data_IF_097655705173
#
_entry.id   IF_097655705173
#
_cell.length_a   1.000
_cell.length_b   1.000
_cell.length_c   1.000
_cell.angle_alpha   90.00
_cell.angle_beta   90.00
_cell.angle_gamma   90.00
#
_symmetry.space_group_name_H-M   'P 1'
#
loop_
_entity.id
_entity.type
_entity.pdbx_description
1 polymer ?
#
# COMPACT_ATOMS: atom_id res chain seq x y z
N UNK A 1 -40.22 28.75 29.41
CA UNK A 1 -39.33 27.81 30.37
C UNK A 1 -38.33 27.19 29.19
N UNK A 2 -37.13 26.75 29.54
CA UNK A 2 -36.08 26.50 28.98
C UNK A 2 -36.21 24.71 27.95
N UNK A 3 -35.76 24.34 27.30
CA UNK A 3 -34.59 23.96 26.88
C UNK A 3 -34.06 24.35 25.39
N UNK A 4 -32.73 25.11 25.24
CA UNK A 4 -32.15 24.58 24.11
C UNK A 4 -31.00 23.69 24.22
N UNK A 5 -31.58 22.26 23.61
CA UNK A 5 -31.07 21.41 23.43
C UNK A 5 -29.87 21.58 22.64
N UNK A 6 -28.37 21.41 23.71
CA UNK A 6 -27.13 21.74 22.36
C UNK A 6 -26.64 20.76 22.33
N UNK A 7 -26.56 20.65 20.67
CA UNK A 7 -25.11 20.47 20.24
C UNK A 7 -24.48 18.66 20.74
N UNK A 8 -25.62 17.76 20.31
CA UNK A 8 -24.85 16.26 21.00
C UNK A 8 -24.54 15.33 19.81
N UNK A 9 -24.74 15.64 18.39
CA UNK A 9 -25.04 14.68 17.61
C UNK A 9 -24.13 14.84 16.07
N UNK A 10 -22.52 15.24 16.78
CA UNK A 10 -21.67 15.60 15.83
C UNK A 10 -20.08 15.32 16.13
N UNK A 11 -20.01 14.02 16.71
CA UNK A 11 -18.88 13.55 17.15
C UNK A 11 -18.71 11.48 16.68
N UNK A 12 -19.09 11.38 16.05
CA UNK A 12 -19.13 9.61 15.37
C UNK A 12 -18.47 9.45 14.08
N UNK A 13 -18.23 10.78 13.26
CA UNK A 13 -17.31 10.39 12.26
C UNK A 13 -15.78 10.57 11.63
N UNK A 14 -14.63 9.96 12.66
CA UNK A 14 -13.63 10.01 12.28
C UNK A 14 -12.56 9.44 12.66
N UNK A 15 -12.96 7.94 13.05
CA UNK A 15 -12.56 6.81 13.83
C UNK A 15 -11.88 5.82 12.69
N UNK A 16 -12.34 5.60 11.58
CA UNK A 16 -11.57 4.33 10.90
C UNK A 16 -10.68 5.40 9.60
N UNK A 17 -9.64 5.51 10.02
CA UNK A 17 -9.09 5.89 8.36
C UNK A 17 -7.37 5.44 9.23
N UNK A 18 -6.79 4.72 10.21
CA UNK A 18 -5.18 4.95 10.75
C UNK A 18 -4.27 4.10 9.55
N UNK A 19 -5.13 3.05 9.93
CA UNK A 19 -4.67 1.43 8.99
C UNK A 19 -4.87 1.67 7.25
N UNK A 20 -5.53 2.01 6.91
CA UNK A 20 -5.54 2.37 5.11
C UNK A 20 -4.44 3.60 4.89
N UNK A 21 -4.50 4.82 5.69
CA UNK A 21 -3.34 5.54 5.54
C UNK A 21 -1.55 5.14 5.26
N UNK A 22 -1.68 4.00 6.36
CA UNK A 22 -0.34 3.39 6.49
C UNK A 22 -0.04 2.31 5.53
N UNK A 23 -0.87 1.58 5.40
CA UNK A 23 -1.25 0.45 3.81
C UNK A 23 -0.53 1.18 2.52
N UNK A 24 -1.08 2.85 2.62
CA UNK A 24 -0.68 3.25 1.16
C UNK A 24 0.56 3.64 0.95
N UNK A 25 1.23 4.34 2.29
CA UNK A 25 2.40 4.29 2.30
C UNK A 25 3.52 3.03 2.10
N UNK A 26 3.16 2.31 3.17
CA UNK A 26 3.90 1.25 2.81
C UNK A 26 3.93 0.80 1.40
N UNK A 27 2.81 0.57 0.73
CA UNK A 27 2.23 0.39 -0.40
C UNK A 27 3.44 1.32 -1.41
N UNK A 28 3.65 2.19 -1.64
CA UNK A 28 4.32 3.56 -2.14
C UNK A 28 5.72 3.29 -2.00
N UNK A 29 6.45 2.96 -0.99
CA UNK A 29 7.18 2.79 -0.34
C UNK A 29 8.37 1.52 -0.84
N UNK A 30 7.58 0.61 -1.04
CA UNK A 30 7.31 -0.68 -1.29
C UNK A 30 7.76 -0.70 -3.01
N UNK A 31 6.65 -0.04 -3.60
CA UNK A 31 7.20 -0.11 -5.21
C UNK A 31 8.21 0.87 -5.82
N UNK A 32 8.54 1.77 -4.82
CA UNK A 32 10.01 2.40 -4.43
C UNK A 32 11.24 1.30 -4.67
N UNK A 33 11.26 0.26 -3.72
CA UNK A 33 11.72 -0.81 -3.27
C UNK A 33 12.11 -1.47 -4.98
N UNK A 34 10.95 -2.09 -5.29
CA UNK A 34 11.08 -3.07 -6.32
C UNK A 34 11.82 -2.15 -7.73
N UNK A 35 11.75 -0.46 -8.21
CA UNK A 35 11.93 0.15 -8.98
C UNK A 35 13.97 -0.05 -8.14
N UNK A 36 14.09 0.29 -7.52
CA UNK A 36 15.55 0.18 -7.37
C UNK A 36 16.44 -0.88 -7.37
N UNK A 37 15.74 -2.19 -6.95
CA UNK A 37 16.62 -3.49 -7.00
C UNK A 37 16.20 -3.83 -8.78
N UNK A 38 15.01 -3.30 -9.39
CA UNK A 38 15.39 -3.54 -10.88
C UNK A 38 16.43 -2.93 -11.46
N UNK A 39 16.72 -1.50 -10.85
CA UNK A 39 17.58 -0.80 -11.27
C UNK A 39 19.16 -1.21 -11.44
N UNK A 40 19.45 -1.90 -10.21
CA UNK A 40 20.81 -3.24 -9.98
C UNK A 40 20.64 -3.99 -11.48
N UNK A 41 20.14 -3.98 -12.10
CA UNK A 41 20.05 -5.41 -13.51
C UNK A 41 20.18 -6.86 -12.81
N UNK A 42 19.01 -7.28 -11.96
CA UNK A 42 19.45 -8.39 -11.49
C UNK A 42 18.91 -9.82 -12.38
N UNK A 43 19.91 -10.90 -12.45
CA UNK A 43 19.68 -12.00 -13.68
C UNK A 43 18.13 -12.02 -13.70
N UNK A 44 17.46 -12.76 -15.07
CA UNK A 44 16.80 -12.82 -15.19
C UNK A 44 15.42 -13.12 -14.70
N UNK A 45 15.98 -14.72 -14.06
CA UNK A 45 14.60 -15.15 -13.43
C UNK A 45 13.83 -14.46 -12.12
N UNK A 46 15.20 -13.19 -11.37
CA UNK A 46 14.62 -12.66 -10.13
C UNK A 46 13.70 -11.09 -11.06
N UNK A 47 14.45 -10.82 -12.01
CA UNK A 47 14.35 -9.12 -12.67
C UNK A 47 12.56 -9.75 -13.44
N UNK A 48 12.28 -11.07 -13.72
CA UNK A 48 11.04 -10.97 -14.30
C UNK A 48 9.96 -11.33 -12.87
N UNK A 49 10.64 -11.75 -11.90
CA UNK A 49 9.50 -11.93 -10.85
C UNK A 49 9.07 -10.28 -10.31
N UNK A 50 10.23 -9.30 -10.01
CA UNK A 50 10.86 -8.02 -10.11
C UNK A 50 9.41 -7.11 -10.64
N UNK A 51 9.73 -7.65 -12.19
CA UNK A 51 8.82 -6.85 -13.08
C UNK A 51 7.64 -7.31 -13.13
N UNK A 52 7.11 -8.47 -12.93
CA UNK A 52 5.64 -8.90 -12.12
C UNK A 52 5.16 -7.95 -11.30
N UNK A 53 6.07 -8.23 -10.06
CA UNK A 53 5.53 -7.69 -9.14
C UNK A 53 5.06 -6.42 -9.01
N UNK A 54 6.12 -5.28 -9.66
CA UNK A 54 6.27 -3.93 -9.73
C UNK A 54 4.66 -3.43 -10.76
N UNK A 55 4.54 -4.34 -11.31
CA UNK A 55 3.18 -4.15 -11.99
C UNK A 55 1.90 -4.16 -11.82
N UNK A 56 1.78 -5.53 -10.63
CA UNK A 56 0.85 -5.42 -10.08
C UNK A 56 0.31 -4.51 -8.89
N UNK A 57 1.43 -4.22 -8.15
CA UNK A 57 1.76 -2.93 -6.98
C UNK A 57 1.18 -1.88 -7.55
N UNK A 58 1.45 -0.78 -8.84
CA UNK A 58 1.24 -0.29 -9.30
C UNK A 58 0.07 0.44 -10.02
N UNK A 59 -0.97 -0.69 -10.12
CA UNK A 59 -2.10 -1.46 -10.61
C UNK A 59 -2.94 -1.21 -9.12
N UNK A 60 -2.80 -1.92 -8.67
CA UNK A 60 -3.20 -2.12 -6.85
C UNK A 60 -3.36 -0.51 -6.36
N UNK A 61 -2.50 -0.05 -6.33
CA UNK A 61 -2.21 1.48 -5.80
C UNK A 61 -3.05 2.12 -6.71
N UNK A 62 -3.57 2.51 -7.79
CA UNK A 62 -3.98 2.96 -8.54
C UNK A 62 -5.96 2.68 -8.68
N UNK A 63 -5.82 1.39 -7.53
CA UNK A 63 -7.26 1.38 -7.89
C UNK A 63 -7.66 1.29 -6.44
N UNK A 64 -6.46 1.68 -5.72
CA UNK A 64 -6.96 2.00 -4.15
C UNK A 64 -6.71 0.47 -3.30
N UNK A 65 -6.66 -0.92 -3.59
CA UNK A 65 -6.63 -2.00 -3.23
C UNK A 65 -4.81 -2.19 -2.49
N UNK A 66 -4.84 -1.47 -1.36
CA UNK A 66 -3.78 -1.82 -0.56
C UNK A 66 -2.88 -2.64 -0.05
N UNK A 67 -3.90 -3.51 0.41
CA UNK A 67 -3.35 -4.64 0.82
C UNK A 67 -3.03 -5.74 -0.21
N UNK A 68 -3.83 -5.81 -1.61
CA UNK A 68 -3.01 -6.66 -2.68
C UNK A 68 -1.57 -6.04 -3.22
N UNK A 69 -1.93 -4.85 -3.14
CA UNK A 69 -0.46 -4.09 -3.32
C UNK A 69 0.40 -4.77 -2.37
N UNK A 70 0.62 -4.64 -1.14
CA UNK A 70 1.51 -5.07 0.22
C UNK A 70 1.79 -6.48 -0.29
N UNK A 71 0.94 -7.39 -0.97
CA UNK A 71 0.98 -8.92 -1.20
C UNK A 71 1.76 -8.84 -2.09
N UNK A 72 1.57 -7.95 -3.29
CA UNK A 72 2.52 -7.91 -4.19
C UNK A 72 4.28 -7.78 -3.88
N UNK A 73 3.94 -6.25 -2.93
CA UNK A 73 5.10 -6.22 -2.31
C UNK A 73 6.29 -7.10 -1.61
N UNK A 74 4.92 -7.77 -1.08
CA UNK A 74 6.07 -8.72 0.16
C UNK A 74 6.03 -10.03 -1.16
N UNK A 75 5.66 -10.28 -2.28
CA UNK A 75 6.11 -11.16 -3.28
C UNK A 75 7.12 -11.02 -4.16
N UNK A 76 7.66 -9.49 -4.42
CA UNK A 76 9.26 -9.07 -4.27
C UNK A 76 9.77 -9.19 -3.36
N UNK A 77 9.80 -9.04 -2.12
CA UNK A 77 10.53 -8.94 -1.01
C UNK A 77 10.85 -10.25 -0.83
N UNK A 78 10.03 -11.79 -0.95
CA UNK A 78 10.20 -12.92 -1.06
C UNK A 78 11.16 -13.54 -1.94
N UNK A 79 11.12 -12.91 -3.05
CA UNK A 79 12.09 -12.92 -4.82
C UNK A 79 13.77 -12.34 -4.37
N UNK A 80 13.35 -11.63 -3.40
CA UNK A 80 15.09 -10.90 -2.79
C UNK A 80 15.64 -12.10 -2.24
N UNK A 81 15.13 -12.72 -1.05
CA UNK A 81 15.46 -13.22 -0.09
C UNK A 81 15.33 -15.23 -0.69
N UNK A 82 16.97 -14.42 -1.37
CA UNK A 82 17.28 -16.31 -1.53
C UNK A 82 16.96 -17.88 -1.19
#
# INVERSE_FOLDING_TARGET
MFMRLPLLALAAAVLASPALADDRTACTDGIGMIRMELGKNPAEPLQGKLKKALRVAERELGEGEFDECLDAVGDARRALKP
#
